data_IF_011677560628
#
_entry.id   IF_011677560628
#
_cell.length_a   1.000
_cell.length_b   1.000
_cell.length_c   1.000
_cell.angle_alpha   90.00
_cell.angle_beta   90.00
_cell.angle_gamma   90.00
#
_symmetry.space_group_name_H-M   'P 1'
#
loop_
_entity.id
_entity.type
_entity.pdbx_description
1 polymer ?
#
# COMPACT_ATOMS: atom_id res chain seq x y z
N UNK A 1 13.65 4.94 -11.57
CA UNK A 1 12.38 5.02 -10.70
C UNK A 1 11.59 4.41 -11.37
N UNK A 2 10.91 3.64 -10.70
CA UNK A 2 9.50 2.74 -11.27
C UNK A 2 8.10 3.45 -10.88
N UNK A 3 7.37 3.53 -11.74
CA UNK A 3 5.72 4.36 -11.14
C UNK A 3 4.81 3.67 -11.23
N UNK A 4 4.10 3.01 -10.24
CA UNK A 4 3.07 2.03 -10.00
C UNK A 4 1.49 2.90 -9.64
N UNK A 5 0.52 2.38 -9.38
CA UNK A 5 -0.64 3.21 -9.31
C UNK A 5 -1.02 2.67 -8.05
N UNK A 6 -1.49 3.09 -6.86
CA UNK A 6 -2.38 2.84 -5.82
C UNK A 6 -3.41 3.60 -6.04
N UNK A 7 -4.61 2.75 -6.68
CA UNK A 7 -5.81 3.09 -7.05
C UNK A 7 -6.57 3.51 -5.61
N UNK A 8 -7.46 4.37 -5.32
CA UNK A 8 -8.52 4.76 -4.32
C UNK A 8 -9.30 3.92 -4.11
N UNK A 9 -9.75 3.33 -3.30
CA UNK A 9 -10.81 2.89 -3.17
C UNK A 9 -12.00 3.11 -2.66
N UNK A 10 -12.00 4.49 -2.07
CA UNK A 10 -12.94 5.74 -1.87
C UNK A 10 -14.08 5.96 -2.80
N UNK A 11 -14.86 6.21 -3.05
CA UNK A 11 -16.09 6.53 -4.10
C UNK A 11 -17.18 7.57 -3.29
N UNK A 12 -17.21 8.49 -3.83
CA UNK A 12 -18.41 9.81 -3.62
C UNK A 12 -19.79 9.51 -4.19
N UNK A 13 -19.58 8.43 -5.20
CA UNK A 13 -20.62 8.54 -5.88
C UNK A 13 -21.90 7.45 -5.59
N UNK A 14 -23.16 8.13 -5.64
CA UNK A 14 -24.14 7.63 -4.30
C UNK A 14 -24.60 6.07 -5.19
N UNK A 15 -24.48 5.57 -5.93
CA UNK A 15 -24.42 4.37 -6.88
C UNK A 15 -22.99 3.63 -6.63
N UNK A 16 -22.86 2.25 -5.72
CA UNK A 16 -21.87 1.81 -5.65
C UNK A 16 -21.65 1.10 -7.41
N UNK A 17 -21.87 0.68 -7.80
CA UNK A 17 -22.18 0.05 -9.03
C UNK A 17 -21.44 0.64 -9.60
N UNK A 18 -21.33 2.54 -10.24
CA UNK A 18 -21.11 3.49 -10.77
C UNK A 18 -19.34 3.75 -10.08
N UNK A 19 -19.15 3.97 -8.95
CA UNK A 19 -18.05 3.85 -8.36
C UNK A 19 -17.08 2.98 -8.82
N UNK A 20 -17.60 1.81 -8.36
CA UNK A 20 -16.78 0.20 -8.70
C UNK A 20 -16.45 0.70 -10.40
N UNK A 21 -17.50 0.82 -11.10
CA UNK A 21 -17.25 0.74 -12.51
C UNK A 21 -16.02 2.17 -13.07
N UNK A 22 -16.39 2.70 -12.74
CA UNK A 22 -14.72 3.99 -12.19
C UNK A 22 -13.64 3.56 -11.79
N UNK A 23 -13.57 2.96 -10.70
CA UNK A 23 -12.47 2.02 -10.35
C UNK A 23 -11.25 1.23 -11.64
N UNK A 24 -12.51 0.12 -11.92
CA UNK A 24 -12.09 -0.90 -13.03
C UNK A 24 -11.58 0.07 -14.36
N UNK A 25 -12.44 1.27 -14.63
CA UNK A 25 -11.81 1.60 -15.88
C UNK A 25 -10.39 2.59 -15.42
N UNK A 26 -10.15 2.80 -14.67
CA UNK A 26 -8.64 3.47 -13.97
C UNK A 26 -7.82 2.38 -13.80
N UNK A 27 -8.27 1.50 -13.70
CA UNK A 27 -7.04 0.02 -13.63
C UNK A 27 -7.04 0.11 -14.86
N UNK A 28 -7.96 -0.32 -16.25
CA UNK A 28 -7.63 -0.27 -17.27
C UNK A 28 -6.87 0.69 -17.95
N UNK A 29 -7.19 2.27 -17.52
CA UNK A 29 -6.61 3.80 -18.00
C UNK A 29 -4.95 3.44 -17.97
N UNK A 30 -4.39 2.69 -16.61
CA UNK A 30 -3.34 2.89 -15.51
C UNK A 30 -2.69 1.48 -16.37
N UNK A 31 -3.04 0.27 -16.82
CA UNK A 31 -2.51 -0.83 -17.61
C UNK A 31 -2.18 -0.35 -19.23
N UNK A 32 -2.91 0.21 -20.09
CA UNK A 32 -2.91 1.07 -21.05
C UNK A 32 -1.70 2.16 -21.15
N UNK A 33 -1.54 2.84 -19.81
CA UNK A 33 -0.75 3.87 -19.35
C UNK A 33 0.96 2.86 -19.38
N UNK A 34 0.81 1.70 -19.53
CA UNK A 34 2.03 0.73 -19.10
C UNK A 34 2.94 1.31 -17.53
N UNK A 35 1.74 1.51 -16.38
CA UNK A 35 2.38 1.83 -15.00
C UNK A 35 3.09 0.28 -14.80
N UNK A 36 4.05 0.61 -13.79
CA UNK A 36 4.94 -0.76 -12.90
C UNK A 36 4.13 -1.85 -12.47
N UNK A 37 2.89 -0.73 -11.79
CA UNK A 37 2.48 -1.62 -10.57
C UNK A 37 0.94 -1.06 -10.34
N UNK A 38 -0.22 -2.11 -9.82
CA UNK A 38 -1.19 -2.00 -9.85
C UNK A 38 -1.04 -2.43 -8.24
N UNK A 39 -1.97 -1.18 -7.64
CA UNK A 39 -2.32 -2.15 -6.15
C UNK A 39 -3.80 -1.53 -5.42
N UNK A 40 -4.01 -1.77 -4.44
CA UNK A 40 -4.93 -1.17 -3.53
C UNK A 40 -4.80 -0.85 -2.02
N UNK A 41 -5.58 0.03 -1.63
CA UNK A 41 -5.48 0.54 -0.12
C UNK A 41 -6.19 -0.53 0.59
N UNK A 42 -5.99 -0.50 1.83
CA UNK A 42 -6.85 -1.24 2.56
C UNK A 42 -7.53 -0.11 4.26
N UNK A 43 -8.69 -0.55 4.14
CA UNK A 43 -9.88 0.24 5.02
C UNK A 43 -10.63 0.01 5.44
N UNK A 44 -11.07 0.51 7.15
CA UNK A 44 -12.34 -0.68 7.25
C UNK A 44 -13.33 0.60 8.05
N UNK A 45 -14.54 0.15 7.94
CA UNK A 45 -15.76 1.25 8.81
C UNK A 45 -15.74 2.65 8.40
N UNK A 46 -15.60 3.11 7.08
CA UNK A 46 -15.57 4.76 6.52
C UNK A 46 -17.03 5.09 6.31
N UNK A 47 -17.22 6.32 6.57
CA UNK A 47 -18.52 6.66 6.25
C UNK A 47 -19.10 7.05 4.92
N UNK A 48 -18.34 7.09 4.04
CA UNK A 48 -18.36 6.82 2.58
C UNK A 48 -18.10 5.73 2.39
N UNK A 49 -18.39 4.73 0.57
CA UNK A 49 -18.16 3.63 0.07
C UNK A 49 -16.72 3.54 -0.20
N UNK A 50 -16.29 2.24 -0.18
CA UNK A 50 -14.89 2.06 0.38
C UNK A 50 -14.92 0.56 -0.02
N UNK A 51 -14.75 0.35 -1.36
CA UNK A 51 -14.41 -1.00 -1.70
C UNK A 51 -13.71 -1.80 -1.36
N UNK A 52 -13.70 -2.65 -0.47
CA UNK A 52 -12.70 -3.90 0.36
C UNK A 52 -11.70 -4.36 -0.93
N UNK A 53 -10.16 -4.34 -0.36
CA UNK A 53 -9.17 -4.68 -1.40
C UNK A 53 -9.17 -6.07 -1.75
N UNK A 54 -9.45 -6.93 -1.38
CA UNK A 54 -9.06 -8.29 -2.41
C UNK A 54 -9.97 -8.96 -3.19
N UNK A 55 -11.55 -8.67 -3.38
CA UNK A 55 -12.21 -8.88 -4.54
C UNK A 55 -12.16 -7.53 -5.24
N UNK A 56 -12.02 -6.61 -4.88
CA UNK A 56 -11.95 -5.12 -5.79
C UNK A 56 -10.35 -5.58 -6.63
N UNK A 57 -9.55 -6.40 -6.09
CA UNK A 57 -8.28 -6.01 -6.59
C UNK A 57 -8.44 -7.67 -7.66
N UNK A 58 -9.11 -9.14 -7.11
CA UNK A 58 -9.27 -9.79 -7.87
C UNK A 58 -9.95 -9.26 -9.68
N UNK A 59 -10.64 -8.54 -9.01
CA UNK A 59 -11.71 -8.23 -10.47
C UNK A 59 -10.50 -7.09 -11.21
N UNK A 60 -10.39 -6.10 -10.29
CA UNK A 60 -8.90 -5.09 -11.08
C UNK A 60 -8.18 -5.94 -12.08
N UNK A 61 -7.64 -6.75 -11.30
CA UNK A 61 -6.37 -8.11 -12.23
C UNK A 61 -6.82 -8.39 -13.84
N UNK A 62 -8.37 -8.59 -14.18
CA UNK A 62 -8.50 -8.93 -15.26
C UNK A 62 -8.82 -7.69 -16.29
N UNK A 63 -8.41 -6.51 -15.92
CA UNK A 63 -7.74 -4.99 -16.87
C UNK A 63 -6.22 -4.92 -16.55
N UNK A 64 -5.64 -6.10 -15.84
CA UNK A 64 -3.97 -5.31 -15.69
C UNK A 64 -3.28 -6.42 -16.11
N UNK A 65 -2.26 -6.32 -16.97
CA UNK A 65 -1.25 -7.29 -17.57
C UNK A 65 0.31 -6.87 -17.93
N UNK A 66 0.66 -5.55 -17.42
CA UNK A 66 1.38 -4.68 -17.48
C UNK A 66 2.38 -5.11 -16.37
N UNK A 67 2.63 -5.71 -15.15
CA UNK A 67 3.36 -5.52 -14.08
C UNK A 67 2.55 -5.99 -13.02
N UNK A 68 3.32 -6.39 -11.99
CA UNK A 68 3.20 -6.73 -10.92
C UNK A 68 2.00 -5.99 -9.91
N UNK A 69 1.58 -6.71 -9.11
CA UNK A 69 -0.22 -6.19 -8.43
C UNK A 69 -0.14 -6.35 -6.84
N UNK A 70 -0.40 -5.59 -6.28
CA UNK A 70 -0.24 -5.25 -4.83
C UNK A 70 -1.76 -5.18 -3.91
N UNK A 71 -1.47 -5.58 -2.88
CA UNK A 71 -2.89 -5.21 -1.92
C UNK A 71 -2.45 -5.10 -0.72
N UNK A 72 -2.45 -3.66 -0.12
CA UNK A 72 -2.17 -3.40 1.46
C UNK A 72 -3.34 -3.84 2.32
N UNK A 73 -2.87 -4.60 2.98
CA UNK A 73 -2.93 -4.90 4.43
C UNK A 73 -2.81 -4.84 5.62
N UNK A 74 -3.74 -4.08 6.87
CA UNK A 74 -3.79 -3.66 8.19
C UNK A 74 -3.66 -4.42 8.88
N UNK A 75 -2.47 -5.03 9.02
CA UNK A 75 -2.34 -6.78 9.35
C UNK A 75 -3.00 -7.18 10.82
N UNK A 76 -3.10 -5.91 11.48
CA UNK A 76 -3.31 -6.10 12.96
C UNK A 76 -4.99 -6.17 13.03
N UNK A 77 -5.69 -6.37 12.26
CA UNK A 77 -7.35 -6.18 12.06
C UNK A 77 -7.78 -7.55 10.86
N UNK A 78 -6.32 -8.09 11.03
CA UNK A 78 -6.76 -9.39 9.91
C UNK A 78 -6.29 -10.58 10.15
N UNK A 79 -6.96 -11.43 10.34
CA UNK A 79 -6.49 -13.32 10.30
C UNK A 79 -5.39 -13.75 9.60
N UNK A 80 -4.11 -14.26 10.02
CA UNK A 80 -3.05 -14.17 9.19
C UNK A 80 -3.50 -15.32 7.59
N UNK A 81 -3.82 -16.32 8.81
CA UNK A 81 -4.39 -17.80 7.57
C UNK A 81 -5.44 -17.04 6.91
N UNK A 82 -6.12 -16.05 6.95
CA UNK A 82 -7.49 -15.58 6.27
C UNK A 82 -6.28 -14.85 4.68
N UNK A 83 -5.63 -13.90 5.56
CA UNK A 83 -4.69 -13.14 4.58
C UNK A 83 -3.77 -14.36 3.77
N UNK A 84 -3.51 -15.32 4.32
CA UNK A 84 -2.67 -16.21 3.39
C UNK A 84 -3.12 -16.95 1.97
N UNK A 85 -4.46 -17.07 3.00
CA UNK A 85 -5.74 -17.89 1.66
C UNK A 85 -5.83 -16.81 0.62
N UNK A 86 -6.51 -15.57 1.45
CA UNK A 86 -6.75 -14.56 -0.04
C UNK A 86 -5.79 -14.02 -1.00
N UNK A 87 -4.09 -14.03 -0.10
CA UNK A 87 -2.92 -14.05 -1.19
C UNK A 87 -2.66 -15.00 -2.07
N UNK A 88 -2.81 -16.49 -1.44
CA UNK A 88 -2.76 -17.17 -2.58
C UNK A 88 -3.38 -17.27 -3.58
N UNK A 89 -4.49 -17.21 -3.34
CA UNK A 89 -5.58 -17.14 -4.23
C UNK A 89 -5.34 -15.71 -5.70
N UNK A 90 -5.33 -14.60 -5.18
CA UNK A 90 -5.29 -13.52 -5.84
C UNK A 90 -3.79 -13.84 -6.61
N UNK A 91 -2.86 -14.20 -6.22
CA UNK A 91 -2.15 -14.83 -6.78
C UNK A 91 -1.90 -15.61 -7.65
N UNK A 92 -2.88 -16.64 -7.36
CA UNK A 92 -2.53 -17.62 -8.83
C UNK A 92 -3.73 -16.81 -9.99
N UNK A 93 -3.93 -16.17 -10.03
CA UNK A 93 -4.05 -15.20 -11.19
C UNK A 93 -3.48 -14.04 -11.91
N UNK A 94 -2.00 -14.29 -11.59
CA UNK A 94 -0.98 -13.65 -12.23
C UNK A 94 0.24 -14.88 -12.06
N UNK A 95 0.93 -14.18 -13.27
CA UNK A 95 2.44 -15.02 -13.80
C UNK A 95 3.40 -13.66 -12.80
N UNK A 96 2.73 -12.68 -12.28
CA UNK A 96 3.82 -11.60 -12.22
C UNK A 96 4.32 -11.86 -10.57
N UNK A 97 4.91 -10.89 -10.12
CA UNK A 97 5.31 -10.87 -8.65
C UNK A 97 3.96 -10.10 -7.90
N UNK A 98 3.80 -10.85 -6.88
CA UNK A 98 2.68 -10.14 -5.67
C UNK A 98 3.59 -9.46 -4.52
N UNK A 99 2.50 -8.15 -4.35
CA UNK A 99 3.34 -7.36 -3.52
C UNK A 99 2.19 -7.44 -2.19
N UNK A 100 2.74 -7.77 -0.97
CA UNK A 100 2.00 -7.29 0.06
C UNK A 100 2.31 -6.41 0.56
N UNK A 101 1.22 -5.08 0.63
CA UNK A 101 1.69 -3.83 1.55
C UNK A 101 1.29 -4.50 2.67
N UNK A 102 2.11 -3.48 3.72
CA UNK A 102 1.46 -3.73 5.36
C UNK A 102 1.25 -2.61 5.93
N UNK A 103 0.58 -1.93 7.01
CA UNK A 103 0.09 -1.37 7.46
C UNK A 103 -0.31 -1.08 9.28
N UNK A 104 0.08 -0.76 10.11
CA UNK A 104 -0.25 -1.08 11.20
C UNK A 104 -2.02 -0.53 12.00
N UNK A 105 -2.52 0.22 10.42
CA UNK A 105 -3.87 0.98 11.02
C UNK A 105 -3.79 1.56 12.07
N UNK A 106 -5.04 2.59 12.18
CA UNK A 106 -5.39 3.82 13.14
C UNK A 106 -6.93 3.64 13.67
N UNK A 107 -6.86 4.27 14.68
CA UNK A 107 -8.20 4.53 14.80
C UNK A 107 -8.43 3.56 16.15
N UNK A 108 -8.86 4.11 17.15
CA UNK A 108 -9.43 3.35 18.34
C UNK A 108 -10.43 3.11 18.19
N UNK A 109 -11.70 3.46 17.82
CA UNK A 109 -12.97 3.22 17.31
C UNK A 109 -12.87 1.88 16.45
N UNK A 110 -12.02 2.09 15.45
CA UNK A 110 -11.88 1.10 14.32
C UNK A 110 -11.39 0.13 14.79
N UNK A 111 -10.28 -0.09 15.64
CA UNK A 111 -9.78 -1.43 16.26
C UNK A 111 -11.03 -1.96 17.12
N UNK A 112 -11.57 -1.01 18.56
CA UNK A 112 -12.36 -2.22 18.97
C UNK A 112 -13.70 -2.55 18.24
N UNK A 113 -14.36 -2.10 17.14
CA UNK A 113 -15.26 -2.31 16.34
C UNK A 113 -14.92 -3.65 15.75
N UNK A 114 -13.34 -3.85 15.06
CA UNK A 114 -12.77 -4.74 14.53
C UNK A 114 -12.24 -5.91 15.56
N UNK A 115 -13.01 -5.46 16.67
CA UNK A 115 -11.99 -6.68 18.07
C UNK A 115 -10.50 -7.01 18.15
N UNK A 116 -9.41 -5.73 17.65
CA UNK A 116 -8.15 -5.44 17.54
C UNK A 116 -8.48 -4.83 19.10
N UNK A 117 -6.65 -5.05 19.68
CA UNK A 117 -6.00 -3.87 20.59
C UNK A 117 -5.11 -3.01 19.35
N UNK A 118 -5.53 -1.52 19.74
CA UNK A 118 -4.58 -0.52 19.13
C UNK A 118 -3.33 -0.21 19.77
N UNK A 119 -3.23 -0.96 20.93
CA UNK A 119 -1.96 -0.62 21.87
C UNK A 119 -1.19 -1.81 21.36
N UNK A 120 -1.55 -3.01 21.00
CA UNK A 120 -0.40 -4.34 20.44
C UNK A 120 -0.31 -4.05 18.80
N UNK A 121 -0.96 -3.04 18.28
CA UNK A 121 -1.03 -3.47 16.80
C UNK A 121 0.51 -3.56 15.91
N UNK A 122 1.56 -3.00 16.78
CA UNK A 122 3.09 -2.91 16.30
C UNK A 122 3.73 -4.46 16.67
N UNK A 123 3.71 -5.42 17.42
CA UNK A 123 4.02 -6.52 17.63
C UNK A 123 2.86 -7.34 16.88
N UNK A 124 1.34 -7.30 17.16
CA UNK A 124 0.45 -8.16 16.25
C UNK A 124 0.89 -7.99 14.57
N UNK A 125 1.17 -7.01 14.31
CA UNK A 125 2.06 -6.41 12.57
C UNK A 125 3.08 -7.30 12.54
N UNK A 126 3.93 -7.96 13.30
CA UNK A 126 5.40 -8.87 13.19
C UNK A 126 4.55 -10.37 13.18
N UNK A 127 3.83 -10.45 14.47
CA UNK A 127 3.54 -11.34 14.26
C UNK A 127 2.70 -12.47 12.94
N UNK A 128 1.62 -11.68 12.51
CA UNK A 128 1.47 -11.73 11.78
C UNK A 128 2.14 -11.71 10.02
N UNK A 129 3.33 -11.21 10.01
CA UNK A 129 4.17 -11.66 8.93
C UNK A 129 4.61 -12.68 8.90
N UNK A 130 5.12 -13.22 10.23
CA UNK A 130 6.03 -14.53 10.81
C UNK A 130 4.87 -15.07 10.35
N UNK A 131 4.24 -15.12 10.69
CA UNK A 131 2.93 -16.45 10.30
C UNK A 131 2.63 -16.66 8.61
N UNK A 132 2.14 -15.37 8.29
CA UNK A 132 1.92 -15.65 6.64
C UNK A 132 3.23 -15.99 6.42
N UNK A 133 4.64 -15.64 6.33
CA UNK A 133 5.88 -16.37 6.16
C UNK A 133 5.84 -17.85 5.95
N UNK A 134 5.69 -18.28 7.17
CA UNK A 134 5.71 -19.77 7.67
C UNK A 134 4.66 -20.74 7.24
N UNK A 135 3.46 -19.78 6.64
CA UNK A 135 2.37 -20.65 6.07
C UNK A 135 3.04 -21.09 4.68
N UNK A 136 3.68 -19.54 3.92
CA UNK A 136 3.55 -19.48 2.27
C UNK A 136 5.39 -20.77 2.24
N UNK A 137 5.97 -20.93 3.29
CA UNK A 137 7.25 -21.71 3.52
C UNK A 137 6.66 -23.48 3.99
N UNK A 138 5.59 -23.71 3.77
CA UNK A 138 5.01 -24.85 4.30
C UNK A 138 5.09 -25.64 5.59
N UNK A 139 5.39 -24.74 6.18
CA UNK A 139 5.68 -24.65 7.75
C UNK A 139 4.54 -24.47 8.46
N UNK A 140 3.37 -24.81 7.80
CA UNK A 140 2.05 -25.27 8.87
C UNK A 140 1.59 -24.07 9.48
N UNK A 141 -0.06 -24.20 10.12
CA UNK A 141 -0.25 -22.80 10.71
C UNK A 141 -0.13 -22.64 12.27
N UNK A 142 0.71 -21.82 12.87
CA UNK A 142 1.06 -21.75 14.27
C UNK A 142 -0.12 -22.38 14.87
N UNK A 143 0.28 -23.80 15.86
CA UNK A 143 -0.43 -24.28 16.86
C UNK A 143 -0.85 -25.86 16.17
N UNK A 144 -1.01 -25.97 15.07
CA UNK A 144 -1.81 -26.91 14.29
C UNK A 144 -0.51 -27.47 12.62
N UNK A 145 0.65 -27.99 13.18
CA UNK A 145 1.64 -27.52 12.09
C UNK A 145 0.85 -28.55 10.59
N UNK A 146 -0.15 -29.44 11.14
CA UNK A 146 -0.69 -30.58 9.82
C UNK A 146 -0.89 -29.43 9.14
N UNK A 147 -1.81 -28.37 9.35
CA UNK A 147 -3.05 -27.50 8.80
C UNK A 147 -2.16 -26.43 7.39
N UNK A 148 -2.46 -26.79 6.31
CA UNK A 148 -1.85 -26.33 5.53
C UNK A 148 -3.22 -25.56 4.64
N UNK A 149 -2.22 -24.18 4.01
CA UNK A 149 -3.41 -23.11 3.03
C UNK A 149 -2.73 -23.39 1.88
N UNK A 150 -3.93 -23.80 0.87
CA UNK A 150 -4.00 -23.34 -0.61
C UNK A 150 -4.83 -23.00 -1.55
N UNK A 151 -4.40 -22.47 -2.18
CA UNK A 151 -2.98 -22.35 -2.94
C UNK A 151 -2.21 -21.54 -2.29
N UNK A 152 -1.29 -21.55 -1.98
CA UNK A 152 0.02 -20.71 -1.82
C UNK A 152 0.34 -19.74 -3.56
N UNK A 153 1.39 -18.74 -3.17
CA UNK A 153 1.89 -18.45 -4.08
C UNK A 153 3.18 -19.41 -5.00
N UNK A 154 3.16 -19.26 -6.29
CA UNK A 154 4.23 -19.91 -7.05
C UNK A 154 5.04 -18.94 -7.33
N UNK A 155 4.65 -17.55 -7.48
CA UNK A 155 5.73 -16.44 -8.09
C UNK A 155 6.23 -16.11 -6.92
N UNK A 156 7.11 -14.90 -7.09
CA UNK A 156 7.39 -13.83 -5.78
C UNK A 156 6.75 -13.25 -5.30
N UNK A 157 6.82 -13.55 -3.88
CA UNK A 157 6.14 -12.52 -2.99
C UNK A 157 6.98 -11.51 -2.26
N UNK A 158 6.71 -10.35 -2.72
CA UNK A 158 7.42 -9.06 -1.92
C UNK A 158 6.66 -8.70 -0.52
N UNK A 159 7.14 -8.02 -0.23
CA UNK A 159 6.83 -7.40 1.00
C UNK A 159 7.26 -6.01 1.33
N UNK A 160 6.22 -5.19 1.03
CA UNK A 160 6.83 -3.25 1.33
C UNK A 160 6.35 -3.18 2.82
N UNK A 161 6.93 -3.16 3.79
CA UNK A 161 6.38 -2.73 5.34
C UNK A 161 5.92 -1.04 5.13
N UNK A 162 4.80 -1.09 5.65
CA UNK A 162 4.39 0.05 5.85
C UNK A 162 5.20 1.06 7.19
N UNK A 163 5.93 2.29 7.02
CA UNK A 163 6.00 2.44 8.14
C UNK A 163 6.04 4.24 7.81
N UNK A 164 5.55 5.13 8.50
CA UNK A 164 5.60 6.42 8.52
C UNK A 164 6.82 7.30 9.03
N UNK A 165 6.54 7.69 10.69
CA UNK A 165 7.43 8.05 11.05
C UNK A 165 7.73 7.61 12.24
N UNK A 166 7.57 6.66 12.14
CA UNK A 166 8.20 5.61 13.64
C UNK A 166 9.40 4.69 13.22
N UNK A 167 10.33 5.12 13.72
CA UNK A 167 12.02 4.42 14.23
C UNK A 167 11.78 3.04 14.03
N UNK A 168 11.23 2.58 15.06
CA UNK A 168 10.60 1.26 15.02
C UNK A 168 10.18 0.42 13.75
N UNK A 169 9.01 1.38 13.48
CA UNK A 169 8.69 1.01 12.70
C UNK A 169 9.46 0.70 10.61
N UNK A 170 9.96 1.68 11.05
CA UNK A 170 11.07 1.88 9.56
C UNK A 170 12.12 1.24 9.77
N UNK A 171 12.84 0.43 11.07
CA UNK A 171 13.51 -0.44 11.33
C UNK A 171 13.06 -1.90 11.00
N UNK A 172 11.95 -2.58 11.36
CA UNK A 172 11.15 -3.43 10.87
C UNK A 172 10.82 -3.26 9.86
N UNK A 173 11.01 -2.69 8.83
CA UNK A 173 10.61 -2.58 7.26
C UNK A 173 11.89 -3.02 6.69
N UNK A 174 13.20 -2.66 7.87
CA UNK A 174 14.62 -3.34 7.32
C UNK A 174 14.26 -4.80 7.33
N UNK A 175 13.98 -4.87 8.77
CA UNK A 175 14.32 -6.48 8.88
C UNK A 175 13.34 -7.27 8.18
N UNK A 176 12.27 -7.01 8.60
CA UNK A 176 11.29 -8.33 7.91
C UNK A 176 10.57 -8.08 6.25
N UNK A 177 10.78 -6.61 5.70
CA UNK A 177 10.58 -6.29 4.40
C UNK A 177 11.22 -6.56 3.58
N UNK A 178 11.01 -6.44 2.12
CA UNK A 178 11.84 -7.04 0.64
C UNK A 178 11.96 -4.78 0.66
N UNK A 179 10.88 -4.05 0.67
CA UNK A 179 10.92 -2.62 1.02
C UNK A 179 10.03 -2.13 1.86
N UNK A 180 10.81 -0.96 2.38
CA UNK A 180 10.40 0.64 3.25
C UNK A 180 9.14 1.15 2.91
N UNK A 181 8.08 0.61 2.44
CA UNK A 181 6.57 1.89 1.98
C UNK A 181 6.43 2.68 2.33
N UNK A 182 6.72 3.78 2.25
CA UNK A 182 6.92 5.47 3.11
C UNK A 182 5.35 5.86 2.98
N UNK A 183 4.94 6.93 3.83
CA UNK A 183 4.28 7.36 3.64
C UNK A 183 3.77 8.38 3.16
N UNK A 184 2.33 8.66 2.58
CA UNK A 184 1.80 9.80 1.48
C UNK A 184 2.36 11.10 1.71
N UNK A 185 1.95 11.36 3.05
CA UNK A 185 2.58 12.89 4.09
C UNK A 185 3.89 13.16 3.85
N UNK A 186 4.63 12.00 3.39
CA UNK A 186 5.94 12.99 3.99
C UNK A 186 6.59 13.70 3.05
N UNK A 187 6.98 15.15 2.99
CA UNK A 187 7.78 16.02 2.56
C UNK A 187 8.83 15.44 1.54
N UNK A 188 10.03 16.23 0.68
CA UNK A 188 11.18 15.32 0.18
C UNK A 188 12.29 15.63 1.82
N UNK A 189 11.93 16.84 2.64
CA UNK A 189 12.83 17.30 3.83
C UNK A 189 12.69 15.52 5.13
N UNK A 190 11.64 15.33 4.97
CA UNK A 190 11.32 14.33 5.82
C UNK A 190 11.08 13.32 5.48
N UNK A 191 11.34 12.95 4.28
CA UNK A 191 11.40 11.31 4.19
C UNK A 191 12.94 11.29 3.83
N UNK A 192 13.93 12.49 3.05
CA UNK A 192 15.15 12.11 3.47
C UNK A 192 15.70 11.99 4.83
N UNK A 193 15.36 12.44 6.08
CA UNK A 193 15.58 12.33 7.52
C UNK A 193 14.98 10.94 7.60
N UNK A 194 14.23 10.16 7.34
CA UNK A 194 13.84 9.19 7.57
C UNK A 194 14.07 7.85 6.98
N UNK A 195 14.52 8.25 5.74
CA UNK A 195 15.44 7.19 4.75
C UNK A 195 16.85 6.98 5.45
N UNK A 196 17.42 8.13 5.85
CA UNK A 196 19.03 8.03 6.43
C UNK A 196 18.53 6.86 7.61
N UNK A 197 17.52 6.54 8.07
CA UNK A 197 17.23 5.42 9.67
C UNK A 197 17.53 4.32 8.66
N UNK A 198 16.50 4.12 7.20
CA UNK A 198 16.02 2.74 6.59
C UNK A 198 17.73 2.30 6.26
N UNK A 199 18.27 3.26 5.67
CA UNK A 199 19.49 2.56 5.06
C UNK A 199 20.17 2.36 5.98
N UNK A 200 20.22 2.96 7.30
CA UNK A 200 21.43 2.54 8.39
C UNK A 200 20.86 0.77 9.00
N UNK A 201 19.64 1.14 8.92
CA UNK A 201 18.90 -0.49 9.50
C UNK A 201 18.94 -1.33 8.32
N UNK A 202 19.27 -1.04 7.19
CA UNK A 202 19.14 -1.86 6.10
C UNK A 202 21.10 -2.66 6.14
N UNK A 203 21.95 -1.70 6.33
CA UNK A 203 23.43 -1.75 6.43
C UNK A 203 23.74 -2.77 8.08
N UNK A 204 23.11 -2.80 8.76
CA UNK A 204 23.14 -3.11 10.25
C UNK A 204 22.87 -4.65 10.29
N UNK A 205 22.35 -4.96 9.22
CA UNK A 205 21.48 -6.35 8.73
C UNK A 205 21.89 -6.89 7.47
N UNK A 206 22.49 -6.62 6.49
CA UNK A 206 22.99 -6.48 5.55
C UNK A 206 22.08 -6.82 4.60
N UNK A 207 20.78 -6.04 4.57
CA UNK A 207 19.82 -5.77 3.49
C UNK A 207 20.08 -5.10 2.45
N UNK A 208 19.74 -5.36 1.30
CA UNK A 208 19.69 -4.05 0.09
C UNK A 208 18.33 -3.07 0.30
N UNK A 209 19.24 -1.85 0.35
CA UNK A 209 17.69 -1.01 0.74
C UNK A 209 16.92 -0.63 -0.71
N UNK A 210 15.69 -0.56 -0.33
CA UNK A 210 14.95 -0.94 -1.25
C UNK A 210 13.51 0.04 -0.83
N UNK A 211 13.65 1.53 -1.27
CA UNK A 211 12.19 2.50 -0.23
C UNK A 211 11.48 2.54 -1.41
N UNK A 212 10.37 2.53 -1.07
CA UNK A 212 9.10 2.78 -2.02
C UNK A 212 8.17 3.93 -1.26
N UNK A 213 7.68 5.20 -1.48
CA UNK A 213 7.24 6.23 -1.74
C UNK A 213 5.78 6.28 -2.15
N UNK A 214 4.87 6.29 -1.51
CA UNK A 214 3.20 6.51 -1.62
C UNK A 214 2.87 8.02 -2.08
N UNK A 215 2.79 8.20 -2.75
CA UNK A 215 2.04 10.27 -2.74
C UNK A 215 1.08 10.19 -3.82
N UNK A 216 -0.17 11.03 -2.81
CA UNK A 216 -1.16 11.56 -3.33
C UNK A 216 -1.36 12.42 -4.61
N UNK A 217 -1.67 12.47 -5.39
CA UNK A 217 -1.78 13.18 -6.86
C UNK A 217 -3.02 13.63 -7.03
N UNK A 218 -3.08 14.65 -7.52
CA UNK A 218 -3.71 15.63 -8.39
C UNK A 218 -3.03 16.21 -9.72
N UNK A 219 -3.40 15.42 -10.78
CA UNK A 219 -2.89 15.84 -12.26
C UNK A 219 -3.62 15.85 -13.18
N UNK A 220 -3.77 17.32 -13.51
CA UNK A 220 -4.56 17.98 -14.82
C UNK A 220 -3.86 18.89 -15.97
N UNK A 221 -4.44 18.59 -17.21
CA UNK A 221 -3.62 19.16 -18.16
C UNK A 221 -3.52 20.80 -17.38
N UNK A 222 -4.18 21.20 -17.49
CA UNK A 222 -4.24 23.16 -16.86
C UNK A 222 -3.97 23.05 -15.44
N UNK A 223 -2.49 22.94 -15.27
CA UNK A 223 -2.05 23.43 -13.78
C UNK A 223 -2.95 24.18 -12.75
N UNK A 224 -2.76 25.11 -13.09
CA UNK A 224 -3.91 26.36 -12.38
C UNK A 224 -5.02 25.60 -11.95
N UNK A 225 -5.91 24.51 -12.35
CA UNK A 225 -7.11 23.98 -12.37
C UNK A 225 -6.85 22.92 -11.10
N UNK A 226 -5.88 22.26 -11.47
CA UNK A 226 -5.16 21.43 -10.67
C UNK A 226 -4.58 21.78 -9.39
N UNK A 227 -4.03 22.96 -8.85
CA UNK A 227 -3.56 23.63 -7.82
C UNK A 227 -5.43 24.32 -7.27
N UNK A 228 -6.21 24.72 -7.75
CA UNK A 228 -7.30 25.56 -7.44
C UNK A 228 -7.83 23.95 -6.74
N UNK A 229 -8.09 22.95 -7.18
CA UNK A 229 -8.57 21.62 -6.90
C UNK A 229 -7.73 21.38 -5.78
N UNK A 230 -6.23 20.68 -5.74
CA UNK A 230 -5.32 20.09 -4.88
C UNK A 230 -5.59 21.44 -3.22
N UNK A 231 -5.93 22.60 -3.40
CA UNK A 231 -6.14 23.56 -2.19
C UNK A 231 -7.69 23.39 -1.59
N UNK A 232 -7.96 22.97 -2.44
CA UNK A 232 -10.07 22.82 -2.12
C UNK A 232 -10.06 21.55 -1.18
N UNK A 233 -9.19 20.35 -1.64
CA UNK A 233 -9.20 19.40 -1.08
C UNK A 233 -8.39 18.98 0.35
N UNK A 234 -7.53 19.90 0.00
CA UNK A 234 -6.45 19.63 1.75
C UNK A 234 -7.71 21.45 2.44
N UNK A 235 -7.70 21.85 2.21
CA UNK A 235 -8.74 22.80 2.92
C UNK A 235 -9.64 22.26 3.66
N UNK A 236 -10.29 21.26 3.13
CA UNK A 236 -11.82 20.23 3.69
C UNK A 236 -10.96 19.02 4.60
N UNK A 237 -9.67 19.28 4.84
CA UNK A 237 -9.35 18.50 5.92
C UNK A 237 -8.80 16.80 5.30
N UNK A 238 -8.53 16.70 3.95
CA UNK A 238 -8.10 15.89 3.30
C UNK A 238 -6.99 15.27 4.16
N UNK A 239 -7.37 13.68 4.83
CA UNK A 239 -6.72 12.90 5.60
C UNK A 239 -5.32 13.64 6.38
N UNK A 240 -5.76 14.91 6.74
CA UNK A 240 -4.94 15.67 7.72
C UNK A 240 -3.46 15.97 7.23
N UNK A 241 -3.54 16.00 5.68
CA UNK A 241 -2.36 16.09 5.04
C UNK A 241 -2.41 18.11 4.81
N UNK A 242 -0.75 18.18 4.59
CA UNK A 242 -0.65 19.38 4.23
C UNK A 242 -0.61 19.63 2.58
N UNK A 243 -0.01 21.25 2.20
CA UNK A 243 -0.31 21.11 0.60
C UNK A 243 1.22 20.51 0.49
N UNK A 244 2.05 20.44 1.15
CA UNK A 244 3.73 20.17 0.38
C UNK A 244 3.69 18.78 0.24
N UNK A 245 2.86 17.93 0.95
CA UNK A 245 2.78 16.28 0.90
C UNK A 245 1.59 16.07 -0.43
N UNK A 246 0.98 16.74 -1.16
CA UNK A 246 0.58 16.09 -2.03
C UNK A 246 1.20 16.63 -3.03
N UNK A 247 1.35 15.91 -4.44
CA UNK A 247 1.88 16.18 -5.63
C UNK A 247 0.48 16.70 -6.87
N UNK A 248 0.72 18.43 -7.15
CA UNK A 248 -0.55 18.95 -7.24
C UNK A 248 -0.01 19.80 -8.17
N UNK A 249 -0.75 19.91 -9.97
CA UNK A 249 -0.24 20.67 -10.99
C UNK A 249 -0.64 19.36 -12.26
N UNK A 250 0.28 20.37 -13.34
CA UNK A 250 0.22 19.35 -14.92
C UNK A 250 0.90 18.13 -14.73
N UNK A 251 1.43 17.64 -15.50
CA UNK A 251 2.19 16.35 -15.84
C UNK A 251 3.62 16.52 -15.72
N UNK A 252 4.21 17.70 -16.23
CA UNK A 252 5.72 18.49 -16.43
C UNK A 252 5.59 18.97 -15.07
N UNK A 253 5.12 19.87 -14.00
CA UNK A 253 4.67 20.49 -12.76
C UNK A 253 5.24 18.93 -11.61
N UNK A 254 4.43 17.81 -11.97
CA UNK A 254 3.89 16.70 -11.25
C UNK A 254 5.49 15.90 -11.27
N UNK A 255 5.74 15.78 -12.31
CA UNK A 255 7.07 15.26 -12.43
C UNK A 255 8.91 16.13 -11.86
N UNK A 256 8.17 17.20 -11.94
CA UNK A 256 9.23 18.16 -11.45
C UNK A 256 8.70 17.79 -9.48
N UNK A 257 7.81 18.12 -8.93
CA UNK A 257 7.56 17.86 -7.59
C UNK A 257 8.26 16.41 -7.61
N UNK A 258 7.95 15.51 -7.80
CA UNK A 258 8.54 13.85 -7.55
C UNK A 258 10.39 13.55 -7.98
N UNK A 259 11.04 14.38 -8.55
CA UNK A 259 12.25 14.65 -8.89
C UNK A 259 13.10 14.72 -7.65
N UNK A 260 12.88 14.60 -6.42
CA UNK A 260 13.26 14.98 -5.11
C UNK A 260 13.27 13.48 -4.19
N UNK A 261 12.29 12.84 -4.56
CA UNK A 261 12.26 11.43 -4.33
C UNK A 261 12.76 10.22 -5.10
N UNK A 262 12.94 10.70 -6.66
CA UNK A 262 13.96 10.11 -7.39
C UNK A 262 15.14 9.85 -6.90
N UNK A 263 15.90 11.28 -6.97
CA UNK A 263 17.40 11.08 -6.33
C UNK A 263 17.76 10.44 -5.04
N UNK A 264 16.91 11.05 -4.33
CA UNK A 264 16.51 9.85 -2.90
C UNK A 264 16.74 8.95 -2.95
N UNK A 265 16.54 8.02 -4.22
CA UNK A 265 16.34 6.28 -4.55
C UNK A 265 15.01 5.56 -4.35
N UNK A 266 13.92 6.82 -3.89
CA UNK A 266 13.07 6.15 -4.03
C UNK A 266 12.42 5.65 -5.54
#
# INVERSE_FOLDING_TARGET
MRVGVSLSSTSFENNPYTGASALIERARVANQAKLDLLSLGDHHLTPVNYFQNVPMLGRLMAEWNSGPVGCLFLLPLWNPVLVAEQVGTLAALTQSTFVIQTGVGEGQGTFEAMGADLTTRGRVLEECITEIKAIFERRGVTGNPDFQVNPIPNQRVEWWIGASTSIKGIQRAAIMGDAWYAAPFLNPAKAEELLTHYLQACDEHGKEPRPVIRKDVIILEDGDKAAEMGSQIIQRGYRGMKSDAVIVGNPIQAAEQLRPFKDMGF
#
